data_IF_406883358969
#
_entry.id   IF_406883358969
#
_cell.length_a   1.000
_cell.length_b   1.000
_cell.length_c   1.000
_cell.angle_alpha   90.00
_cell.angle_beta   90.00
_cell.angle_gamma   90.00
#
_symmetry.space_group_name_H-M   'P 1'
#
loop_
_entity.id
_entity.type
_entity.pdbx_description
1 polymer ?
#
# COMPACT_ATOMS: atom_id res chain seq x y z
N UNK A 1 -25.02 6.43 -71.85
CA UNK A 1 -23.76 6.41 -71.61
C UNK A 1 -23.83 6.68 -69.57
N UNK A 2 -23.54 6.03 -68.58
CA UNK A 2 -23.70 6.09 -67.14
C UNK A 2 -24.84 6.43 -66.57
N UNK A 3 -24.78 4.76 -65.90
CA UNK A 3 -24.35 3.80 -65.13
C UNK A 3 -23.69 4.96 -63.94
N UNK A 4 -24.73 5.09 -63.09
CA UNK A 4 -24.46 5.43 -61.64
C UNK A 4 -24.90 4.44 -60.95
N UNK A 5 -24.32 3.56 -60.09
CA UNK A 5 -24.98 2.90 -59.19
C UNK A 5 -24.40 2.93 -57.76
N UNK A 6 -25.74 3.93 -57.20
CA UNK A 6 -25.96 4.16 -55.23
C UNK A 6 -26.11 2.41 -54.36
N UNK A 7 -24.56 2.37 -54.29
CA UNK A 7 -24.68 0.87 -53.49
C UNK A 7 -24.96 1.54 -52.19
N UNK A 8 -26.30 0.71 -51.53
CA UNK A 8 -26.47 0.60 -50.30
C UNK A 8 -25.45 0.23 -49.20
N UNK A 9 -25.18 1.44 -48.78
CA UNK A 9 -24.24 1.10 -47.14
C UNK A 9 -24.93 0.43 -46.36
N UNK A 10 -24.57 -0.71 -45.99
CA UNK A 10 -24.77 -1.81 -44.95
C UNK A 10 -24.11 -1.24 -43.53
N UNK A 11 -24.58 -0.18 -43.29
CA UNK A 11 -23.83 -0.30 -41.61
C UNK A 11 -24.44 -1.37 -40.53
N UNK A 12 -23.52 -2.04 -40.45
CA UNK A 12 -24.04 -3.06 -39.16
C UNK A 12 -23.93 -2.72 -37.92
N UNK A 13 -25.45 -3.01 -37.73
CA UNK A 13 -25.50 -2.84 -35.45
C UNK A 13 -24.63 -3.39 -35.09
N UNK A 14 -23.42 -2.93 -34.46
CA UNK A 14 -22.49 -3.04 -33.08
C UNK A 14 -23.22 -3.18 -32.18
N UNK A 15 -23.62 -4.05 -32.01
CA UNK A 15 -24.66 -4.11 -30.63
C UNK A 15 -23.39 -4.32 -29.15
N UNK A 16 -23.27 -3.08 -29.02
CA UNK A 16 -22.66 -2.57 -27.84
C UNK A 16 -23.06 -3.43 -26.34
N UNK A 17 -22.44 -4.40 -26.35
CA UNK A 17 -22.71 -5.76 -24.96
C UNK A 17 -22.20 -4.88 -24.01
N UNK A 18 -23.11 -4.40 -23.26
CA UNK A 18 -22.42 -3.73 -21.64
C UNK A 18 -22.45 -4.92 -21.33
N UNK A 19 -21.09 -5.36 -20.80
CA UNK A 19 -20.98 -6.65 -19.67
C UNK A 19 -21.14 -5.79 -18.52
N UNK A 20 -21.96 -5.43 -17.98
CA UNK A 20 -22.35 -5.46 -16.54
C UNK A 20 -21.91 -6.48 -15.77
N UNK A 21 -21.09 -6.71 -15.14
CA UNK A 21 -20.73 -8.48 -14.62
C UNK A 21 -19.27 -8.31 -13.77
N UNK A 22 -19.38 -7.31 -12.82
CA UNK A 22 -18.71 -7.91 -11.37
C UNK A 22 -17.57 -9.13 -11.79
N UNK A 23 -16.40 -8.54 -11.19
CA UNK A 23 -15.62 -9.25 -10.83
C UNK A 23 -14.58 -8.48 -10.37
N UNK A 24 -14.70 -7.86 -8.97
CA UNK A 24 -13.69 -7.27 -7.88
C UNK A 24 -12.60 -8.35 -7.05
N UNK A 25 -11.21 -8.64 -6.98
CA UNK A 25 -10.68 -9.69 -6.28
C UNK A 25 -11.57 -9.58 -4.88
N UNK A 26 -12.00 -10.55 -4.70
CA UNK A 26 -12.27 -11.03 -3.21
C UNK A 26 -10.95 -11.07 -2.60
N UNK A 27 -10.68 -10.06 -1.40
CA UNK A 27 -9.70 -9.82 -0.77
C UNK A 27 -9.29 -11.66 0.35
N UNK A 28 -9.10 -12.94 -0.41
CA UNK A 28 -8.67 -13.77 0.41
C UNK A 28 -7.51 -13.95 -0.69
N UNK A 29 -6.41 -14.27 0.71
CA UNK A 29 -4.77 -14.93 0.20
C UNK A 29 -5.39 -16.56 -0.49
N UNK A 30 -5.18 -16.82 -1.70
CA UNK A 30 -4.83 -17.68 -2.24
C UNK A 30 -3.60 -17.37 -2.60
N UNK A 31 -3.18 -18.52 -1.77
CA UNK A 31 -1.61 -19.39 -2.27
C UNK A 31 -0.42 -19.27 -3.49
N UNK A 32 0.23 -18.95 -2.83
CA UNK A 32 1.21 -18.74 -4.25
C UNK A 32 3.10 -18.29 -3.74
N UNK A 33 3.54 -18.43 -3.07
CA UNK A 33 4.68 -18.72 -2.41
C UNK A 33 5.02 -19.58 -1.01
N UNK A 34 5.62 -20.62 -1.49
CA UNK A 34 6.26 -21.49 -0.14
C UNK A 34 6.91 -20.41 0.88
N UNK A 35 6.69 -19.75 1.72
CA UNK A 35 7.43 -19.30 2.62
C UNK A 35 8.32 -20.38 3.64
N UNK A 36 9.46 -20.49 3.19
CA UNK A 36 10.22 -21.87 3.53
C UNK A 36 10.49 -21.73 5.12
N UNK A 37 9.20 -21.37 5.69
CA UNK A 37 9.31 -21.54 7.10
C UNK A 37 10.16 -22.77 7.40
N UNK A 38 11.11 -22.86 8.34
CA UNK A 38 11.74 -24.62 8.62
C UNK A 38 10.87 -25.24 9.49
N UNK A 39 10.97 -26.02 9.45
CA UNK A 39 10.09 -27.07 9.93
C UNK A 39 10.50 -26.86 12.11
N UNK A 40 11.33 -26.83 12.26
CA UNK A 40 11.73 -27.05 13.46
C UNK A 40 12.52 -25.48 14.42
N UNK A 41 11.62 -24.51 13.61
CA UNK A 41 11.60 -23.03 14.77
C UNK A 41 10.72 -23.21 16.07
N UNK A 42 11.55 -23.99 16.91
CA UNK A 42 10.91 -24.43 18.28
C UNK A 42 10.47 -22.63 18.80
N UNK A 43 9.17 -22.48 19.11
CA UNK A 43 8.61 -21.60 19.78
C UNK A 43 9.11 -21.49 21.27
N UNK A 44 10.44 -21.12 21.60
CA UNK A 44 11.12 -20.95 22.54
C UNK A 44 10.66 -19.56 23.58
N UNK A 45 9.32 -20.46 24.59
CA UNK A 45 8.87 -19.52 25.54
C UNK A 45 8.17 -18.24 25.19
N UNK A 46 6.84 -18.16 25.52
CA UNK A 46 6.36 -16.96 25.61
C UNK A 46 6.84 -16.24 27.20
N UNK A 47 7.81 -15.36 26.90
CA UNK A 47 7.87 -13.79 27.61
C UNK A 47 6.92 -13.14 27.12
N UNK A 48 6.19 -12.65 27.84
CA UNK A 48 5.23 -11.39 26.78
C UNK A 48 5.51 -10.60 25.68
N UNK A 49 4.74 -10.72 24.50
CA UNK A 49 4.44 -9.81 23.64
C UNK A 49 5.72 -9.33 22.76
N UNK A 50 6.19 -10.24 22.59
CA UNK A 50 7.55 -10.20 20.82
C UNK A 50 6.94 -10.81 19.75
N UNK A 51 6.12 -10.54 18.65
CA UNK A 51 6.42 -10.80 17.05
C UNK A 51 7.70 -9.68 16.36
N UNK A 52 8.63 -10.46 16.48
CA UNK A 52 9.33 -9.91 15.39
C UNK A 52 9.42 -10.50 14.06
N UNK A 53 9.26 -9.56 13.21
CA UNK A 53 9.17 -9.85 11.80
C UNK A 53 11.14 -10.58 11.68
N UNK A 54 10.84 -11.63 11.77
CA UNK A 54 12.54 -12.38 11.36
C UNK A 54 12.94 -12.49 9.96
N UNK A 55 13.44 -11.36 9.48
CA UNK A 55 14.37 -10.87 8.52
C UNK A 55 15.65 -10.57 9.40
N UNK A 56 16.37 -10.92 9.29
CA UNK A 56 18.08 -10.73 9.97
C UNK A 56 18.22 -9.35 8.44
N UNK A 57 18.19 -8.28 8.78
CA UNK A 57 19.14 -6.94 8.24
C UNK A 57 18.75 -5.79 8.58
N UNK A 58 20.30 -5.52 8.75
CA UNK A 58 20.26 -4.11 9.64
C UNK A 58 19.56 -2.63 9.17
N UNK A 59 18.79 -2.57 8.05
CA UNK A 59 18.02 -1.10 7.83
C UNK A 59 16.03 -1.68 7.66
N UNK A 60 15.84 -2.88 8.22
CA UNK A 60 14.65 -3.25 8.05
C UNK A 60 13.57 -1.98 9.07
N UNK A 61 12.05 -2.08 8.84
CA UNK A 61 11.54 -1.53 10.35
C UNK A 61 11.12 -2.57 10.91
N UNK A 62 11.04 -2.65 12.10
CA UNK A 62 11.05 -3.59 13.21
C UNK A 62 9.67 -3.04 13.47
N UNK A 63 8.31 -4.17 13.73
CA UNK A 63 7.45 -3.59 13.94
C UNK A 63 7.13 -4.50 15.44
N UNK A 64 6.63 -3.49 16.48
CA UNK A 64 6.42 -4.35 18.13
C UNK A 64 5.04 -3.79 18.72
N UNK A 65 4.42 -5.26 18.77
CA UNK A 65 3.35 -5.44 19.38
C UNK A 65 3.04 -5.11 20.63
N UNK A 66 2.45 -3.62 21.44
CA UNK A 66 2.51 -4.10 22.88
C UNK A 66 0.56 -3.32 23.25
N UNK A 67 0.21 -3.67 24.30
CA UNK A 67 -1.54 -3.37 24.80
C UNK A 67 -1.03 -1.98 25.22
N UNK A 68 -1.87 -1.10 24.55
CA UNK A 68 -2.15 -0.98 23.10
C UNK A 68 -1.76 0.13 22.06
N UNK A 69 -0.26 -0.57 22.31
CA UNK A 69 0.18 0.28 20.87
C UNK A 69 0.99 -0.91 19.88
N UNK A 70 1.51 0.10 19.02
CA UNK A 70 2.64 -0.14 17.99
C UNK A 70 3.65 0.50 17.82
N UNK A 71 4.74 0.05 17.71
CA UNK A 71 5.73 0.96 17.61
C UNK A 71 6.37 0.19 16.71
N UNK A 72 6.87 1.56 15.72
CA UNK A 72 7.79 0.84 14.32
C UNK A 72 9.06 1.62 15.07
N UNK A 73 10.18 0.58 14.73
CA UNK A 73 11.87 1.39 14.88
C UNK A 73 12.23 1.17 13.46
N UNK A 74 13.26 1.90 13.11
CA UNK A 74 14.20 2.13 12.23
C UNK A 74 15.40 2.90 12.43
N UNK A 75 16.18 2.08 12.53
CA UNK A 75 17.94 2.54 12.99
C UNK A 75 17.68 3.15 14.47
N UNK A 76 17.94 4.72 14.90
CA UNK A 76 17.74 4.96 16.15
C UNK A 76 16.02 5.86 16.11
N UNK A 77 15.53 5.96 15.31
CA UNK A 77 14.28 6.58 14.96
C UNK A 77 13.35 5.72 15.52
N UNK A 78 11.97 6.02 16.19
CA UNK A 78 10.96 5.29 16.44
C UNK A 78 9.85 6.38 16.39
N UNK A 79 8.50 5.09 15.97
CA UNK A 79 7.38 5.81 15.95
C UNK A 79 5.88 5.02 16.75
N UNK A 80 5.31 5.35 17.66
CA UNK A 80 4.91 4.66 18.20
C UNK A 80 3.36 5.51 18.06
N UNK A 81 2.18 4.31 17.43
CA UNK A 81 0.88 4.64 17.27
C UNK A 81 -0.12 4.08 18.41
N UNK A 82 -0.25 4.61 19.50
CA UNK A 82 -1.10 4.05 20.36
C UNK A 82 -2.67 4.26 20.00
N UNK A 83 -3.22 3.47 20.73
CA UNK A 83 -4.96 3.52 20.54
C UNK A 83 -5.49 3.42 21.77
N UNK A 84 -6.63 4.74 21.77
CA UNK A 84 -6.60 5.54 22.79
C UNK A 84 -8.42 4.41 23.33
N UNK A 85 -7.97 3.01 23.47
CA UNK A 85 -9.06 2.55 24.52
C UNK A 85 -8.24 1.67 25.50
N UNK A 86 -8.55 2.05 26.94
CA UNK A 86 -8.16 1.08 27.97
C UNK A 86 -9.50 -0.12 28.07
N UNK A 87 -10.29 -0.39 27.30
CA UNK A 87 -11.00 -1.33 27.66
C UNK A 87 -10.51 -2.62 25.91
N UNK A 88 -9.27 -1.87 25.35
CA UNK A 88 -8.43 -2.91 24.59
C UNK A 88 -8.19 -4.19 25.20
N UNK A 89 -8.67 -5.65 25.11
CA UNK A 89 -7.90 -6.77 25.66
C UNK A 89 -7.02 -7.76 24.43
N UNK A 90 -5.58 -8.19 24.24
CA UNK A 90 -4.97 -8.73 23.90
C UNK A 90 -6.46 -10.16 23.59
N UNK A 91 -6.44 -10.53 22.06
CA UNK A 91 -7.32 -12.08 21.92
C UNK A 91 -6.11 -13.00 21.47
N UNK A 92 -5.46 -12.58 20.15
CA UNK A 92 -5.04 -13.54 19.80
C UNK A 92 -3.93 -13.42 19.14
N UNK A 93 -2.68 -13.94 17.94
CA UNK A 93 -2.14 -13.72 17.05
C UNK A 93 -2.58 -14.93 15.88
N UNK A 94 -2.70 -14.57 15.05
CA UNK A 94 -2.89 -15.52 13.52
C UNK A 94 -2.24 -14.19 12.43
N UNK A 95 -1.58 -15.78 11.61
CA UNK A 95 -0.99 -15.19 10.37
C UNK A 95 0.01 -13.63 10.26
N UNK A 96 0.38 -13.52 11.02
CA UNK A 96 1.75 -12.52 11.34
C UNK A 96 0.78 -11.17 11.97
N UNK A 97 -0.41 -10.70 12.44
CA UNK A 97 -1.22 -10.21 12.70
C UNK A 97 -1.72 -10.32 14.16
N UNK A 98 -1.51 -9.08 15.47
CA UNK A 98 -2.32 -9.28 16.59
C UNK A 98 -3.49 -8.57 16.42
N UNK A 99 -4.00 -8.78 17.32
CA UNK A 99 -5.48 -8.80 17.34
C UNK A 99 -5.95 -8.34 19.01
N UNK A 100 -6.60 -7.37 19.04
CA UNK A 100 -7.13 -6.35 20.37
C UNK A 100 -8.43 -6.54 20.03
N UNK A 101 -9.34 -6.81 21.16
CA UNK A 101 -10.64 -7.22 21.08
C UNK A 101 -11.54 -6.20 22.80
N UNK A 102 -12.23 -5.35 21.87
CA UNK A 102 -13.40 -4.41 23.00
C UNK A 102 -14.36 -5.28 22.96
N UNK A 103 -15.00 -6.03 23.94
CA UNK A 103 -15.82 -7.27 23.77
C UNK A 103 -17.33 -6.28 24.47
N UNK A 104 -17.09 -5.02 25.17
CA UNK A 104 -18.07 -4.14 25.70
C UNK A 104 -18.68 -3.33 24.43
N UNK A 105 -17.83 -3.04 23.56
CA UNK A 105 -18.05 -2.10 22.85
C UNK A 105 -18.05 -2.54 20.80
N UNK A 106 -17.78 -3.84 21.36
CA UNK A 106 -18.49 -4.68 20.32
C UNK A 106 -17.40 -4.83 18.93
N UNK A 107 -15.81 -4.24 19.00
CA UNK A 107 -15.35 -4.23 18.25
C UNK A 107 -13.41 -4.86 18.49
N UNK A 108 -13.26 -5.02 17.21
CA UNK A 108 -11.66 -5.37 17.10
C UNK A 108 -10.54 -4.66 16.54
N UNK A 109 -9.69 -4.96 16.71
CA UNK A 109 -8.34 -4.45 16.03
C UNK A 109 -7.63 -5.14 15.76
N UNK A 110 -7.05 -5.53 14.20
CA UNK A 110 -6.00 -6.31 13.94
C UNK A 110 -5.02 -5.56 13.53
N UNK A 111 -3.91 -5.53 14.34
CA UNK A 111 -2.55 -4.84 13.93
C UNK A 111 -1.83 -6.08 13.05
N UNK A 112 -1.79 -5.37 11.64
CA UNK A 112 -0.98 -6.01 10.36
C UNK A 112 0.48 -5.49 10.25
N UNK A 113 1.60 -6.56 10.24
CA UNK A 113 2.98 -6.11 10.24
C UNK A 113 2.88 -5.99 8.56
N UNK A 114 3.73 -5.21 8.16
CA UNK A 114 3.89 -5.11 7.10
C UNK A 114 5.32 -4.87 6.59
N UNK A 115 5.80 -5.31 5.95
CA UNK A 115 7.59 -5.04 5.34
C UNK A 115 7.56 -3.72 5.09
N UNK A 116 8.07 -2.58 5.81
CA UNK A 116 8.18 -0.81 5.75
C UNK A 116 6.94 -0.59 6.39
N UNK A 117 6.27 -0.91 6.91
CA UNK A 117 4.85 -0.40 7.47
C UNK A 117 4.14 -1.46 8.46
N UNK A 118 2.75 -0.67 8.79
CA UNK A 118 1.86 -1.39 9.57
C UNK A 118 0.50 -0.75 8.90
N UNK A 119 -0.46 -2.11 8.83
CA UNK A 119 -1.90 -1.83 8.66
C UNK A 119 -2.86 -1.97 10.07
N UNK A 120 -3.39 -1.29 10.61
CA UNK A 120 -4.27 -1.15 11.40
C UNK A 120 -5.99 -1.58 10.94
N UNK A 121 -6.71 -2.79 11.14
CA UNK A 121 -7.55 -2.76 10.74
C UNK A 121 -8.74 -2.92 11.66
N UNK A 122 -9.76 -1.61 11.99
CA UNK A 122 -11.01 -2.13 12.93
C UNK A 122 -11.95 -2.30 12.03
N UNK A 123 -12.77 -3.65 13.10
CA UNK A 123 -13.42 -4.74 12.75
C UNK A 123 -14.80 -4.38 13.79
N UNK A 124 -15.86 -3.80 13.13
CA UNK A 124 -16.48 -3.22 13.79
C UNK A 124 -17.56 -4.21 13.81
N UNK A 125 -18.59 -4.82 14.68
CA UNK A 125 -19.44 -5.50 14.27
C UNK A 125 -20.76 -6.11 14.91
N UNK A 126 -20.92 -4.29 15.45
CA UNK A 126 -22.21 -3.84 15.52
C UNK A 126 -22.71 -2.17 15.70
N UNK A 127 -23.72 -1.64 15.77
CA UNK A 127 -24.33 -0.27 16.41
C UNK A 127 -23.77 0.06 17.19
N UNK A 128 -23.23 -0.86 18.16
CA UNK A 128 -22.92 -0.34 19.79
C UNK A 128 -21.73 0.23 19.60
N UNK A 129 -20.70 -0.20 18.64
CA UNK A 129 -19.17 0.06 18.55
C UNK A 129 -18.95 1.67 18.31
N UNK A 130 -17.81 2.23 18.38
CA UNK A 130 -18.02 3.39 18.62
C UNK A 130 -17.37 4.17 17.19
N UNK A 131 -17.91 4.93 16.55
CA UNK A 131 -17.99 5.87 15.32
C UNK A 131 -16.75 6.82 15.05
N UNK A 132 -15.79 7.04 16.09
CA UNK A 132 -14.68 7.72 16.18
C UNK A 132 -13.50 6.68 16.68
N UNK A 133 -12.43 6.11 15.59
CA UNK A 133 -11.35 5.38 16.37
C UNK A 133 -10.36 6.71 16.61
N UNK A 134 -9.31 6.39 17.60
CA UNK A 134 -8.60 7.35 17.70
C UNK A 134 -7.38 6.47 18.20
N UNK A 135 -6.17 6.99 17.01
CA UNK A 135 -4.74 7.37 17.51
C UNK A 135 -3.68 8.05 17.90
N UNK A 136 -3.58 7.99 19.11
CA UNK A 136 -2.17 8.86 19.26
C UNK A 136 -1.03 8.94 18.99
N UNK A 137 0.04 9.51 18.37
CA UNK A 137 0.68 9.03 17.72
C UNK A 137 2.50 10.06 18.67
N UNK A 138 2.86 8.77 19.08
CA UNK A 138 4.33 9.56 19.70
C UNK A 138 5.17 9.04 18.86
N UNK A 139 6.22 10.24 17.99
CA UNK A 139 6.37 10.73 16.70
C UNK A 139 7.71 10.99 17.03
N UNK A 140 8.83 11.37 16.03
CA UNK A 140 9.64 12.01 16.70
C UNK A 140 9.70 13.60 17.05
N UNK A 141 10.79 14.15 17.83
CA UNK A 141 10.03 15.95 18.27
C UNK A 141 10.21 16.63 16.72
N UNK A 142 9.68 17.95 16.97
CA UNK A 142 9.26 18.91 15.71
C UNK A 142 8.97 17.84 14.82
N UNK A 143 8.52 16.67 14.17
CA UNK A 143 7.45 16.34 13.34
C UNK A 143 5.98 16.59 13.36
N UNK A 144 5.64 16.08 12.55
CA UNK A 144 3.95 16.54 12.78
C UNK A 144 3.29 15.66 11.47
N UNK A 145 1.71 15.76 11.78
CA UNK A 145 0.83 14.88 10.76
C UNK A 145 0.37 16.27 9.91
N UNK A 146 0.41 16.10 8.68
CA UNK A 146 -0.11 17.12 7.60
C UNK A 146 -1.02 16.20 6.29
N UNK A 147 -1.84 17.09 6.18
CA UNK A 147 -2.85 17.06 5.05
C UNK A 147 -2.50 17.51 3.42
N UNK A 148 -1.83 17.14 3.01
CA UNK A 148 -1.26 18.06 1.47
C UNK A 148 -1.13 17.13 0.23
N UNK A 149 -1.61 17.97 -0.61
CA UNK A 149 -2.01 17.13 -1.97
C UNK A 149 -3.01 15.91 -1.97
N UNK A 150 -3.64 16.43 -1.10
CA UNK A 150 -4.74 14.76 -1.29
C UNK A 150 -4.10 13.42 -0.56
N UNK A 151 -2.47 13.70 0.23
CA UNK A 151 -1.89 12.38 0.90
C UNK A 151 -2.04 12.91 2.21
N UNK A 152 -2.06 12.13 3.33
CA UNK A 152 -1.43 11.96 4.69
C UNK A 152 -0.41 11.39 4.82
N UNK A 153 0.38 12.35 5.68
CA UNK A 153 1.90 11.97 6.13
C UNK A 153 2.38 12.75 7.34
N UNK A 154 3.29 12.26 8.24
CA UNK A 154 4.08 12.52 8.60
C UNK A 154 5.66 12.96 8.12
N UNK A 155 5.75 14.72 8.64
CA UNK A 155 6.95 15.13 8.01
C UNK A 155 7.62 15.89 9.34
N UNK A 156 9.13 15.72 8.89
CA UNK A 156 9.96 16.60 9.73
C UNK A 156 10.27 17.42 9.96
N UNK A 157 10.83 18.73 10.84
CA UNK A 157 11.01 19.76 10.79
C UNK A 157 11.42 20.86 9.53
N UNK A 158 12.13 19.75 8.67
CA UNK A 158 12.38 20.25 7.26
C UNK A 158 10.98 19.85 6.09
N UNK A 159 10.23 19.21 6.59
CA UNK A 159 9.16 19.07 5.50
C UNK A 159 9.52 17.97 4.86
N UNK A 160 10.26 17.44 5.35
CA UNK A 160 10.83 15.69 4.50
C UNK A 160 9.83 14.54 5.00
N UNK A 161 9.09 13.72 3.83
CA UNK A 161 8.33 12.92 4.46
C UNK A 161 8.69 11.46 5.29
N UNK A 162 8.26 11.50 6.93
CA UNK A 162 8.58 9.76 7.31
C UNK A 162 7.86 8.94 7.31
N UNK A 163 6.43 9.12 7.49
CA UNK A 163 5.60 8.51 7.37
C UNK A 163 4.49 8.72 6.46
N UNK A 164 3.91 8.00 5.20
CA UNK A 164 2.63 7.74 4.13
C UNK A 164 1.75 7.04 5.09
N UNK A 165 0.58 8.30 5.36
CA UNK A 165 -0.63 7.87 5.92
C UNK A 165 -1.84 7.32 4.76
N UNK A 166 -2.13 6.11 4.52
CA UNK A 166 -3.08 5.94 3.62
C UNK A 166 -3.87 6.55 3.53
N UNK A 167 -5.51 6.83 2.66
CA UNK A 167 -6.05 7.64 2.34
C UNK A 167 -7.42 6.23 3.48
N UNK A 168 -8.24 7.15 4.34
CA UNK A 168 -9.27 6.51 4.88
C UNK A 168 -10.46 5.59 3.98
N UNK A 169 -10.48 4.51 4.41
CA UNK A 169 -11.35 3.73 3.74
C UNK A 169 -12.19 2.79 4.92
N UNK A 170 -13.49 2.31 4.47
CA UNK A 170 -13.94 1.62 5.01
C UNK A 170 -15.15 0.68 3.92
N UNK A 171 -15.62 -0.49 4.87
CA UNK A 171 -16.59 -1.20 3.97
C UNK A 171 -17.48 -2.06 4.63
N UNK A 172 -18.49 -2.30 3.99
CA UNK A 172 -19.47 -2.87 4.92
C UNK A 172 -19.27 -4.90 4.60
N UNK A 173 -19.95 -5.50 5.39
CA UNK A 173 -20.03 -6.91 4.64
C UNK A 173 -20.16 -7.17 2.89
N UNK A 174 -20.61 -6.69 2.54
CA UNK A 174 -21.12 -6.87 1.35
C UNK A 174 -19.97 -6.53 -0.15
N UNK A 175 -18.40 -5.51 1.12
CA UNK A 175 -17.79 -4.57 0.40
C UNK A 175 -18.24 -3.39 -0.22
N UNK A 176 -19.68 -2.72 0.18
CA UNK A 176 -19.98 -1.25 -0.09
C UNK A 176 -18.85 -0.27 0.71
N UNK A 177 -18.85 0.61 -0.06
CA UNK A 177 -17.87 1.80 0.63
C UNK A 177 -18.39 1.95 1.68
N UNK A 178 -18.67 3.11 3.06
CA UNK A 178 -18.84 3.61 3.84
C UNK A 178 -18.46 4.84 4.53
N UNK A 179 -18.94 5.45 4.09
CA UNK A 179 -18.34 7.35 4.24
C UNK A 179 -17.44 7.27 5.32
N UNK A 180 -16.39 7.54 5.02
CA UNK A 180 -14.99 7.67 5.98
C UNK A 180 -14.34 8.85 6.03
N UNK A 181 -13.96 9.68 7.05
CA UNK A 181 -12.53 10.66 7.08
C UNK A 181 -11.43 11.07 8.04
N UNK A 182 -10.45 11.45 7.86
CA UNK A 182 -9.71 11.57 9.07
C UNK A 182 -9.75 13.50 9.58
N UNK A 183 -9.54 13.45 10.76
CA UNK A 183 -9.29 14.59 11.46
C UNK A 183 -8.17 14.45 11.95
N UNK A 184 -7.19 15.81 11.76
CA UNK A 184 -6.07 15.63 12.92
C UNK A 184 -6.02 17.15 13.35
N UNK A 185 -5.68 16.21 15.04
CA UNK A 185 -5.85 17.03 16.13
C UNK A 185 -4.60 17.16 16.94
N UNK A 186 -3.55 18.17 17.09
CA UNK A 186 -2.44 17.57 17.77
C UNK A 186 -1.84 16.82 16.78
N UNK A 187 -1.40 16.00 17.76
CA UNK A 187 -0.74 14.66 17.69
C UNK A 187 -1.70 13.48 17.13
N UNK A 188 -2.95 13.18 17.01
CA UNK A 188 -4.09 12.18 17.05
C UNK A 188 -4.42 12.38 15.59
N UNK A 189 -4.74 11.10 14.92
CA UNK A 189 -4.85 10.63 13.57
C UNK A 189 -6.19 10.12 13.98
N UNK A 190 -7.64 10.81 13.84
CA UNK A 190 -9.04 10.29 14.15
C UNK A 190 -9.45 10.32 13.39
N UNK A 191 -10.04 8.98 12.89
CA UNK A 191 -10.61 8.24 11.88
C UNK A 191 -12.58 8.12 12.53
N UNK A 192 -13.48 9.44 11.34
CA UNK A 192 -14.45 9.16 11.84
C UNK A 192 -15.19 8.09 10.53
N UNK A 193 -16.15 7.26 10.87
CA UNK A 193 -16.88 6.68 10.43
C UNK A 193 -18.29 6.55 10.33
N UNK A 194 -18.94 6.64 9.08
CA UNK A 194 -20.48 6.96 8.95
C UNK A 194 -21.82 5.59 8.49
N UNK A 195 -21.54 4.86 9.72
CA UNK A 195 -22.20 3.12 9.28
C UNK A 195 -23.99 3.49 9.82
N UNK A 196 -24.42 3.98 9.53
CA UNK A 196 -26.30 4.37 9.99
C UNK A 196 -26.60 3.77 8.45
N UNK A 197 -27.26 2.53 9.12
CA UNK A 197 -27.92 1.86 8.17
C UNK A 197 -26.95 0.81 7.51
N UNK A 198 -25.78 0.17 7.74
CA UNK A 198 -25.05 -0.53 6.72
C UNK A 198 -24.76 -2.34 7.35
N UNK A 199 -24.53 -2.54 6.75
CA UNK A 199 -24.17 -4.45 7.20
C UNK A 199 -23.27 -4.43 7.64
N UNK A 200 -22.83 -5.24 8.67
CA UNK A 200 -22.08 -5.61 9.60
C UNK A 200 -21.56 -6.92 9.21
N UNK A 201 -20.07 -7.08 9.67
CA UNK A 201 -18.88 -6.72 10.34
C UNK A 201 -18.74 -5.66 8.95
N UNK A 202 -18.47 -4.11 9.58
CA UNK A 202 -17.51 -3.31 9.05
C UNK A 202 -16.29 -3.51 8.92
N UNK A 203 -15.34 -3.26 8.06
CA UNK A 203 -13.56 -2.83 8.21
C UNK A 203 -13.40 -1.35 7.97
N UNK A 204 -12.67 -0.97 8.58
CA UNK A 204 -12.07 0.40 8.13
C UNK A 204 -10.37 0.35 8.66
N UNK A 205 -9.37 1.38 7.99
CA UNK A 205 -8.26 1.45 7.87
C UNK A 205 -7.58 2.83 8.67
N UNK A 206 -6.61 3.01 9.77
CA UNK A 206 -5.29 3.12 8.96
C UNK A 206 -4.53 2.41 8.75
N UNK A 207 -3.56 2.79 7.51
CA UNK A 207 -2.47 2.30 6.94
C UNK A 207 -0.74 3.18 7.07
N UNK A 208 0.04 2.79 7.76
CA UNK A 208 1.16 3.74 7.66
C UNK A 208 2.32 2.96 7.20
N UNK A 209 3.31 3.86 6.22
CA UNK A 209 4.39 3.12 5.37
C UNK A 209 5.12 4.04 5.80
N UNK A 210 6.49 3.72 5.70
CA UNK A 210 7.58 4.48 5.81
C UNK A 210 9.06 3.93 5.47
N UNK A 211 8.86 3.31 4.82
CA UNK A 211 9.77 2.66 3.83
C UNK A 211 9.14 2.04 2.78
N UNK A 212 9.72 2.50 1.51
CA UNK A 212 8.89 1.95 0.11
C UNK A 212 9.52 0.84 -0.67
N UNK A 213 10.53 1.27 -1.00
CA UNK A 213 11.93 -0.14 -1.57
C UNK A 213 12.76 -0.29 -0.98
N UNK A 214 12.92 -1.68 -1.03
CA UNK A 214 14.15 -2.64 -0.18
C UNK A 214 15.15 -2.05 -1.31
N UNK A 215 16.00 -1.50 -1.05
CA UNK A 215 17.50 -1.29 -1.88
C UNK A 215 18.59 -1.60 -1.39
N UNK A 216 18.17 -3.11 -0.23
CA UNK A 216 19.32 -3.95 0.14
C UNK A 216 18.92 -5.11 -1.08
N UNK A 217 17.85 -5.20 -1.61
CA UNK A 217 17.37 -6.38 -2.48
C UNK A 217 17.72 -5.96 -4.23
N UNK A 218 17.18 -4.43 -4.61
CA UNK A 218 16.94 -3.79 -5.61
C UNK A 218 18.30 -3.91 -6.22
N UNK A 219 18.50 -4.64 -7.58
CA UNK A 219 19.90 -4.60 -8.18
C UNK A 219 19.87 -4.84 -9.86
N UNK A 220 20.59 -4.25 -10.25
CA UNK A 220 21.08 -5.42 -11.67
C UNK A 220 21.10 -6.63 -11.60
N UNK A 221 20.27 -7.55 -12.37
CA UNK A 221 20.29 -8.64 -12.14
C UNK A 221 21.23 -9.76 -13.60
N UNK A 222 21.01 -8.78 -14.67
CA UNK A 222 21.91 -8.89 -15.32
C UNK A 222 22.77 -7.66 -16.15
N UNK A 223 23.50 -7.23 -17.35
CA UNK A 223 23.59 -6.01 -18.27
C UNK A 223 22.72 -5.06 -18.19
N UNK A 224 21.03 -5.66 -18.25
CA UNK A 224 20.49 -4.05 -18.64
C UNK A 224 19.16 -4.41 -17.70
N UNK A 225 18.96 -5.52 -16.79
CA UNK A 225 18.05 -5.11 -16.61
C UNK A 225 18.01 -4.94 -14.80
N UNK A 226 17.59 -3.87 -14.03
CA UNK A 226 17.82 -3.26 -13.11
C UNK A 226 16.15 -4.35 -12.34
N UNK A 227 16.32 -4.91 -10.84
CA UNK A 227 15.09 -4.87 -10.42
C UNK A 227 14.92 -4.40 -9.26
N UNK A 228 13.45 -3.74 -9.38
CA UNK A 228 13.12 -3.18 -8.47
C UNK A 228 12.60 -3.87 -6.97
N UNK A 229 12.80 -3.57 -6.04
CA UNK A 229 12.10 -4.36 -5.36
C UNK A 229 11.29 -3.59 -3.89
N UNK A 230 9.89 -3.97 -4.12
CA UNK A 230 9.02 -2.53 -3.64
C UNK A 230 8.93 -3.23 -2.28
N UNK A 231 8.66 -3.00 -1.10
CA UNK A 231 8.33 -3.60 -0.19
C UNK A 231 6.35 -3.35 0.17
N UNK A 232 5.86 -4.48 1.15
CA UNK A 232 4.42 -4.41 0.83
C UNK A 232 3.94 -3.72 1.67
N UNK A 233 4.29 -2.44 2.18
CA UNK A 233 3.32 -1.49 2.90
C UNK A 233 3.24 -0.93 1.56
N UNK A 234 3.88 -0.61 0.87
CA UNK A 234 4.03 0.64 -0.41
C UNK A 234 2.94 0.04 -1.21
N UNK A 235 3.00 -0.93 -2.00
CA UNK A 235 1.89 -2.27 -2.47
C UNK A 235 0.36 -1.80 -2.41
N UNK A 236 0.37 -1.82 -0.73
CA UNK A 236 -1.01 -1.63 -0.03
C UNK A 236 -1.23 -0.56 -0.32
N UNK A 237 -0.31 0.78 0.31
CA UNK A 237 -0.70 1.85 0.16
C UNK A 237 -1.44 1.92 -1.50
N UNK A 238 -0.56 2.06 -2.30
CA UNK A 238 -1.10 2.46 -3.69
C UNK A 238 -2.52 1.64 -4.60
N UNK A 239 -2.60 0.41 -4.19
CA UNK A 239 -3.99 -0.19 -4.07
C UNK A 239 -4.77 0.35 -3.47
N UNK A 240 -4.50 0.60 -1.91
CA UNK A 240 -6.07 1.38 -1.21
C UNK A 240 -6.32 2.96 -1.87
N UNK A 241 -5.30 3.24 -2.03
CA UNK A 241 -5.03 4.75 -2.19
C UNK A 241 -6.09 5.12 -3.85
N UNK A 242 -5.75 4.41 -4.42
CA UNK A 242 -6.05 4.44 -6.09
C UNK A 242 -6.27 3.54 -6.62
N UNK A 243 -7.05 3.65 -7.61
CA UNK A 243 -7.95 2.70 -8.55
C UNK A 243 -6.61 2.45 -9.99
N UNK A 244 -5.91 1.76 -9.77
CA UNK A 244 -5.09 0.82 -10.43
C UNK A 244 -5.42 0.84 -12.29
N UNK A 245 -4.60 1.65 -12.86
CA UNK A 245 -5.03 1.75 -14.51
C UNK A 245 -4.69 2.53 -15.08
N UNK A 246 -4.56 2.69 -16.11
CA UNK A 246 -4.10 3.73 -17.40
C UNK A 246 -4.01 5.32 -16.82
N UNK A 247 -5.33 5.75 -16.25
CA UNK A 247 -6.02 6.68 -15.49
C UNK A 247 -4.70 7.40 -14.43
N UNK A 248 -3.93 6.42 -14.14
CA UNK A 248 -2.77 6.69 -12.54
C UNK A 248 -1.93 7.00 -13.58
N UNK A 249 -1.77 6.95 -14.57
CA UNK A 249 0.32 7.40 -15.09
C UNK A 249 0.15 8.50 -14.91
N UNK A 250 -0.20 9.50 -15.73
CA UNK A 250 0.21 11.08 -15.54
C UNK A 250 0.18 11.75 -13.89
N UNK A 251 -0.79 10.87 -13.05
CA UNK A 251 -0.57 11.53 -12.03
C UNK A 251 0.83 10.92 -10.63
N UNK A 252 0.49 9.48 -10.57
CA UNK A 252 1.60 8.57 -9.67
C UNK A 252 2.75 9.45 -9.63
N UNK A 253 3.25 9.23 -10.76
CA UNK A 253 4.75 10.27 -10.47
C UNK A 253 5.01 11.42 -10.03
N UNK A 254 3.42 11.81 -10.06
CA UNK A 254 3.65 13.89 -9.36
C UNK A 254 3.63 13.72 -7.61
N UNK A 255 2.75 12.47 -7.41
CA UNK A 255 2.45 12.55 -5.66
C UNK A 255 3.54 12.72 -5.08
N UNK A 256 3.47 12.48 -3.77
CA UNK A 256 4.48 12.57 -2.74
C UNK A 256 5.13 11.30 -2.78
N UNK A 257 4.20 10.12 -2.78
CA UNK A 257 4.67 9.01 -2.27
C UNK A 257 5.45 8.28 -3.70
N UNK A 258 5.20 8.96 -5.03
CA UNK A 258 5.79 8.04 -6.00
C UNK A 258 6.83 8.64 -6.40
N UNK A 259 7.29 9.87 -6.28
CA UNK A 259 8.42 11.09 -6.22
C UNK A 259 9.11 10.37 -5.03
N UNK A 260 8.89 9.93 -4.13
CA UNK A 260 9.81 9.53 -2.72
C UNK A 260 10.61 8.20 -3.08
N UNK A 261 9.27 7.15 -3.63
CA UNK A 261 9.57 5.83 -3.90
C UNK A 261 10.70 5.97 -5.62
N UNK A 262 10.62 6.89 -6.04
CA UNK A 262 11.29 6.64 -7.32
C UNK A 262 12.48 7.47 -6.99
N UNK A 263 12.94 8.59 -5.75
CA UNK A 263 13.83 8.63 -5.51
C UNK A 263 14.94 7.90 -4.27
N UNK A 264 14.42 6.40 -3.83
CA UNK A 264 14.59 5.35 -2.85
C UNK A 264 15.89 5.05 -4.22
N UNK A 265 14.47 4.48 -5.30
CA UNK A 265 14.91 3.71 -6.20
C UNK A 265 16.30 4.09 -7.23
N UNK A 266 16.33 5.70 -7.12
CA UNK A 266 17.25 6.49 -7.78
C UNK A 266 18.93 6.39 -6.40
N UNK A 267 18.37 6.50 -5.63
CA UNK A 267 19.51 6.60 -4.42
C UNK A 267 20.37 5.30 -4.44
N UNK A 268 19.80 4.20 -4.83
CA UNK A 268 20.42 2.77 -4.95
C UNK A 268 21.44 2.17 -5.71
N UNK A 269 22.73 2.32 -4.88
CA UNK A 269 23.98 1.81 -5.59
C UNK A 269 24.15 1.09 -6.64
N UNK A 270 23.52 0.18 -7.02
CA UNK A 270 23.56 -0.12 -8.42
C UNK A 270 22.93 0.54 -9.34
N UNK A 271 21.79 1.14 -8.92
CA UNK A 271 21.00 2.37 -9.63
C UNK A 271 22.00 2.79 -10.30
N UNK A 272 22.69 3.98 -9.36
CA UNK A 272 24.02 5.09 -9.57
C UNK A 272 24.90 4.48 -10.80
N UNK A 273 24.95 2.87 -10.91
CA UNK A 273 25.89 2.95 -12.25
C UNK A 273 25.40 2.71 -13.40
N UNK A 274 23.89 3.13 -13.23
CA UNK A 274 23.21 3.10 -14.89
C UNK A 274 23.70 4.41 -15.38
N UNK A 275 24.16 4.45 -16.71
CA UNK A 275 23.67 5.87 -17.65
C UNK A 275 22.81 6.63 -17.68
N UNK A 276 22.98 7.90 -17.01
CA UNK A 276 22.18 9.05 -17.19
C UNK A 276 20.85 9.15 -18.25
N UNK A 277 21.55 8.58 -19.15
CA UNK A 277 20.56 8.67 -20.60
C UNK A 277 19.06 7.79 -20.76
N UNK A 278 19.41 6.60 -19.95
CA UNK A 278 18.61 5.59 -19.25
C UNK A 278 17.53 5.71 -18.28
N UNK A 279 17.50 6.88 -17.32
CA UNK A 279 16.88 7.24 -16.57
C UNK A 279 15.21 7.33 -16.31
N UNK A 280 15.44 7.87 -17.84
CA UNK A 280 13.75 8.37 -18.28
C UNK A 280 12.94 6.99 -18.94
N UNK A 281 13.60 6.56 -19.48
CA UNK A 281 12.41 5.29 -19.82
C UNK A 281 12.35 4.20 -18.43
N UNK A 282 13.81 4.14 -17.64
CA UNK A 282 13.64 3.29 -16.59
C UNK A 282 12.27 3.88 -15.41
N UNK A 283 12.18 5.41 -15.30
CA UNK A 283 11.41 5.98 -14.42
C UNK A 283 9.75 5.74 -15.52
N UNK A 284 9.69 5.75 -16.51
CA UNK A 284 8.77 5.55 -17.47
C UNK A 284 8.12 3.61 -17.44
N UNK A 285 8.70 2.56 -17.21
CA UNK A 285 8.87 1.43 -16.58
C UNK A 285 8.56 1.34 -15.02
N UNK A 286 9.20 2.19 -14.60
CA UNK A 286 8.70 1.85 -12.36
C UNK A 286 7.33 2.75 -12.72
N UNK A 287 6.92 3.43 -12.99
CA UNK A 287 5.79 4.54 -12.80
C UNK A 287 4.58 2.87 -13.73
N UNK A 288 4.69 2.86 -14.94
CA UNK A 288 3.78 1.84 -15.51
C UNK A 288 4.11 0.38 -14.24
N UNK A 289 4.45 0.04 -13.94
CA UNK A 289 4.67 -1.08 -12.84
C UNK A 289 4.28 -0.78 -11.98
N UNK A 290 4.23 0.51 -11.32
CA UNK A 290 3.56 0.58 -9.80
C UNK A 290 2.17 1.05 -9.99
N UNK A 291 1.50 1.36 -11.15
CA UNK A 291 -0.04 1.18 -11.63
C UNK A 291 -0.84 0.73 -12.12
N UNK A 292 0.12 -0.62 -12.31
CA UNK A 292 -0.74 -1.66 -13.52
C UNK A 292 -0.74 -2.62 -12.14
N UNK A 293 -2.21 -3.48 -12.28
CA UNK A 293 -2.50 -4.41 -11.40
C UNK A 293 -1.66 -6.03 -11.49
N UNK A 294 -1.80 -5.96 -13.01
CA UNK A 294 -0.89 -7.30 -13.45
C UNK A 294 0.70 -7.04 -13.01
N UNK A 295 1.02 -5.92 -12.15
CA UNK A 295 2.69 -5.80 -12.20
C UNK A 295 2.99 -5.21 -10.80
N UNK A 296 2.04 -4.12 -9.92
CA UNK A 296 1.89 -4.19 -8.32
C UNK A 296 2.50 -5.22 -7.26
N UNK A 297 1.66 -5.92 -7.73
CA UNK A 297 1.99 -7.18 -7.21
C UNK A 297 3.05 -8.38 -7.20
N UNK A 298 4.10 -8.36 -7.94
CA UNK A 298 4.94 -8.83 -8.29
C UNK A 298 6.18 -8.40 -7.42
N UNK A 299 7.01 -9.65 -6.91
CA UNK A 299 7.84 -9.51 -6.50
C UNK A 299 8.95 -8.33 -6.28
N UNK A 300 9.47 -8.43 -7.83
CA UNK A 300 10.32 -6.94 -8.32
C UNK A 300 9.73 -6.53 -9.56
N UNK A 301 9.77 -5.38 -9.55
CA UNK A 301 10.19 -4.68 -10.80
C UNK A 301 11.15 -4.51 -11.74
N UNK A 302 11.36 -5.10 -13.02
CA UNK A 302 12.27 -5.31 -13.78
C UNK A 302 12.56 -4.11 -14.66
N UNK A 303 13.26 -3.30 -14.37
CA UNK A 303 13.69 -2.01 -15.54
C UNK A 303 14.72 -2.59 -16.44
N UNK A 304 14.38 -2.58 -17.76
CA UNK A 304 14.89 -3.26 -18.68
C UNK A 304 15.55 -1.54 -19.58
N UNK A 305 17.06 -1.97 -19.88
CA UNK A 305 17.77 -0.63 -19.94
C UNK A 305 18.07 -0.70 -21.75
N UNK A 306 17.87 -2.16 -22.22
CA UNK A 306 17.48 -2.11 -23.54
C UNK A 306 15.91 -1.78 -24.00
N UNK A 307 14.95 -1.29 -23.61
CA UNK A 307 13.98 -0.89 -24.19
C UNK A 307 14.15 0.48 -25.06
N UNK A 308 13.74 0.70 -25.79
CA UNK A 308 13.18 1.79 -26.44
C UNK A 308 12.89 3.13 -25.66
N UNK A 309 12.93 4.22 -25.52
CA UNK A 309 12.80 5.43 -24.51
C UNK A 309 11.29 6.14 -25.87
N UNK A 310 10.29 5.78 -25.38
CA UNK A 310 9.09 5.69 -25.40
C UNK A 310 8.01 6.67 -24.45
N UNK A 311 7.20 6.86 -24.22
CA UNK A 311 6.06 8.04 -23.47
C UNK A 311 5.60 6.60 -22.71
N UNK A 312 5.52 7.98 -21.48
CA UNK A 312 4.63 6.11 -20.98
C UNK A 312 3.49 5.77 -20.85
N UNK A 313 2.59 6.56 -21.51
CA UNK A 313 1.62 5.80 -22.01
C UNK A 313 2.08 4.74 -23.50
N UNK A 314 2.59 4.75 -24.05
CA UNK A 314 3.28 3.66 -25.12
C UNK A 314 3.67 2.41 -23.91
N UNK A 315 4.68 2.64 -23.27
CA UNK A 315 4.88 1.54 -22.19
C UNK A 315 4.02 1.13 -21.14
N UNK A 316 2.72 2.28 -21.00
CA UNK A 316 1.71 1.15 -20.69
C UNK A 316 0.72 0.11 -21.43
N UNK A 317 0.62 0.60 -22.68
CA UNK A 317 -0.08 -0.25 -24.24
C UNK A 317 0.84 -1.18 -23.85
N UNK A 318 2.18 -1.59 -23.86
CA UNK A 318 3.26 -2.26 -24.12
C UNK A 318 3.07 -3.71 -22.80
N UNK A 319 2.45 -2.97 -22.02
CA UNK A 319 2.73 -4.12 -20.49
C UNK A 319 4.03 -3.50 -19.69
N UNK A 320 4.69 -2.55 -19.56
CA UNK A 320 5.42 -1.79 -19.17
C UNK A 320 6.53 -2.15 -19.88
N UNK A 321 6.99 -3.06 -21.03
CA UNK A 321 8.09 -3.30 -21.75
C UNK A 321 7.72 -3.16 -23.23
N UNK A 322 8.16 -2.01 -23.68
CA UNK A 322 7.96 -1.54 -24.88
C UNK A 322 8.78 -2.60 -26.19
N UNK A 323 8.31 -3.02 -26.84
CA UNK A 323 9.28 -3.63 -27.76
C UNK A 323 9.62 -2.73 -28.82
N UNK A 324 11.39 -3.63 -29.35
CA UNK A 324 12.06 -3.44 -30.63
C UNK A 324 11.25 -2.72 -31.83
#
# INVERSE_FOLDING_TARGET
MSKGFIMKACMSSLALFTILGTAHPAYASTGGSESKLRPDAEVDSIEEDRLVNDTDQLNEIEVFFTNPSVTMTKESDEFSIIHEDSNLEFDKTEEGKVIFRNKEEQYSIENVALVGGVQILYNIESTESPKEYVLDLDITEGSRIIHEDGEYKIVNEKGEVEVFIGSPWAKDSNGNEVETYYEIKDQQLIQHIDYEGTDYPLVADPLFCSDTIDNTASKYTDSNTFSVYPRTCARTYITASYTLGGALLGVFGSTAIGKQMWSEVVADASYQATSTANRPKLKDQFICHAVNPTTIWKSSWNLDTNRPDVSLLDTYKALCNPDY
#
